data_IF_386425362472
#
_entry.id   IF_386425362472
#
_cell.length_a   1.000
_cell.length_b   1.000
_cell.length_c   1.000
_cell.angle_alpha   90.00
_cell.angle_beta   90.00
_cell.angle_gamma   90.00
#
_symmetry.space_group_name_H-M   'P 1'
#
loop_
_entity.id
_entity.type
_entity.pdbx_description
1 polymer ?
#
# COMPACT_ATOMS: atom_id res chain seq x y z
N UNK A 1 -32.54 -36.09 -11.92
CA UNK A 1 -31.63 -35.88 -13.19
C UNK A 1 -30.92 -34.81 -12.99
N UNK A 2 -29.54 -34.33 -12.81
CA UNK A 2 -29.16 -33.41 -11.96
C UNK A 2 -28.07 -33.33 -13.26
N UNK A 3 -28.05 -32.47 -14.12
CA UNK A 3 -26.87 -32.07 -14.92
C UNK A 3 -26.33 -30.24 -14.83
N UNK A 4 -26.83 -29.49 -13.74
CA UNK A 4 -25.56 -28.47 -14.35
C UNK A 4 -24.64 -27.73 -13.71
N UNK A 5 -23.86 -29.13 -12.80
CA UNK A 5 -22.64 -28.75 -12.19
C UNK A 5 -21.70 -28.87 -13.26
N UNK A 6 -21.73 -29.89 -14.27
CA UNK A 6 -20.45 -30.46 -14.75
C UNK A 6 -19.97 -28.87 -16.45
N UNK A 7 -20.87 -28.69 -16.76
CA UNK A 7 -21.21 -27.63 -17.47
C UNK A 7 -20.36 -26.73 -16.73
N UNK A 8 -20.47 -25.50 -15.93
CA UNK A 8 -20.57 -24.70 -14.97
C UNK A 8 -18.51 -25.09 -14.70
N UNK A 9 -18.13 -25.90 -14.44
CA UNK A 9 -16.51 -26.74 -14.05
C UNK A 9 -15.81 -26.67 -15.58
N UNK A 10 -16.41 -27.59 -16.68
CA UNK A 10 -15.88 -27.12 -17.95
C UNK A 10 -15.49 -25.60 -18.58
N UNK A 11 -16.59 -24.43 -18.32
CA UNK A 11 -16.46 -23.20 -18.68
C UNK A 11 -15.59 -22.79 -17.86
N UNK A 12 -15.01 -22.55 -16.21
CA UNK A 12 -14.08 -22.27 -15.86
C UNK A 12 -13.02 -22.69 -15.74
N UNK A 13 -12.55 -23.97 -16.64
CA UNK A 13 -11.53 -24.98 -16.99
C UNK A 13 -11.05 -23.91 -18.35
N UNK A 14 -12.05 -23.66 -19.22
CA UNK A 14 -11.77 -22.77 -20.50
C UNK A 14 -11.39 -21.80 -20.12
N UNK A 15 -11.74 -20.97 -19.29
CA UNK A 15 -11.49 -19.27 -18.95
C UNK A 15 -9.91 -19.61 -18.14
N UNK A 16 -9.78 -20.46 -17.57
CA UNK A 16 -8.32 -20.19 -17.01
C UNK A 16 -7.10 -20.78 -18.04
N UNK A 17 -7.45 -21.12 -18.99
CA UNK A 17 -6.60 -21.51 -20.65
C UNK A 17 -6.08 -20.47 -21.36
N UNK A 18 -6.98 -18.95 -20.89
CA UNK A 18 -6.58 -17.78 -21.93
C UNK A 18 -6.10 -17.05 -20.96
N UNK A 19 -6.00 -17.54 -19.76
CA UNK A 19 -4.85 -16.39 -18.56
C UNK A 19 -3.95 -17.41 -18.62
N UNK A 20 -2.96 -17.18 -19.89
CA UNK A 20 -1.33 -17.39 -19.80
C UNK A 20 -1.01 -16.25 -21.17
N UNK A 21 -0.46 -15.47 -20.97
CA UNK A 21 0.96 -14.78 -20.20
C UNK A 21 0.89 -13.35 -19.91
N UNK A 22 0.39 -12.94 -19.00
CA UNK A 22 1.07 -11.30 -18.92
C UNK A 22 2.43 -11.58 -18.70
N UNK A 23 3.61 -11.62 -19.23
CA UNK A 23 4.88 -11.40 -19.13
C UNK A 23 5.45 -10.41 -18.23
N UNK A 24 5.20 -10.71 -16.74
CA UNK A 24 5.75 -9.88 -15.84
C UNK A 24 6.92 -10.01 -16.41
N UNK A 25 7.71 -8.80 -16.87
CA UNK A 25 8.89 -8.13 -17.36
C UNK A 25 9.66 -8.13 -16.04
N UNK A 26 10.94 -9.16 -15.45
CA UNK A 26 11.27 -8.72 -14.49
C UNK A 26 11.77 -7.41 -14.02
N UNK A 27 11.76 -6.44 -13.71
CA UNK A 27 12.22 -5.42 -13.27
C UNK A 27 13.41 -5.65 -12.65
N UNK A 28 14.12 -5.62 -13.17
CA UNK A 28 15.54 -6.34 -12.65
C UNK A 28 15.96 -5.04 -12.20
N UNK A 29 15.88 -5.92 -10.58
CA UNK A 29 16.77 -4.43 -9.48
C UNK A 29 18.29 -4.78 -9.69
N UNK A 30 18.33 -3.57 -10.44
CA UNK A 30 19.79 -3.54 -10.98
C UNK A 30 20.33 -3.25 -9.82
N UNK A 31 21.60 -4.29 -8.89
CA UNK A 31 22.40 -4.13 -8.01
C UNK A 31 24.06 -3.47 -8.61
N UNK A 32 23.79 -3.15 -9.72
CA UNK A 32 24.52 -1.89 -10.71
C UNK A 32 24.93 -1.38 -9.58
N UNK A 33 25.77 -0.80 -8.64
CA UNK A 33 26.77 0.18 -8.28
C UNK A 33 26.57 1.41 -8.95
N UNK A 34 25.88 2.70 -8.77
CA UNK A 34 25.58 3.66 -9.69
C UNK A 34 27.17 4.26 -9.76
N UNK A 35 27.79 4.16 -11.05
CA UNK A 35 28.68 4.90 -11.87
C UNK A 35 28.11 5.70 -12.47
N UNK A 36 28.14 6.99 -11.90
CA UNK A 36 27.93 8.40 -12.15
C UNK A 36 28.35 8.76 -13.47
N UNK A 37 28.19 9.48 -13.88
CA UNK A 37 29.50 10.34 -15.00
C UNK A 37 30.41 11.03 -14.55
N UNK A 38 31.91 10.50 -15.15
CA UNK A 38 33.20 10.36 -15.10
C UNK A 38 33.79 11.76 -15.35
N UNK A 39 32.84 12.46 -16.60
CA UNK A 39 32.84 13.79 -17.00
C UNK A 39 31.96 14.50 -17.11
N UNK A 40 32.35 15.95 -18.04
CA UNK A 40 31.30 16.41 -18.29
C UNK A 40 30.51 15.95 -19.46
N UNK A 41 31.38 15.46 -20.74
CA UNK A 41 30.75 15.00 -22.07
C UNK A 41 30.20 13.82 -21.84
N UNK A 42 30.29 13.15 -21.23
CA UNK A 42 29.37 11.80 -20.62
C UNK A 42 28.52 12.16 -20.02
N UNK A 43 28.22 13.43 -18.98
CA UNK A 43 26.94 13.56 -18.59
C UNK A 43 26.06 14.62 -19.65
N UNK A 44 26.59 15.21 -20.88
CA UNK A 44 25.73 15.43 -21.92
C UNK A 44 25.14 14.42 -23.00
N UNK A 45 25.96 13.68 -23.05
CA UNK A 45 25.81 12.81 -24.26
C UNK A 45 24.35 11.88 -23.44
N UNK A 46 24.38 11.48 -21.55
CA UNK A 46 23.68 10.84 -21.15
C UNK A 46 22.07 11.62 -20.85
N UNK A 47 22.11 12.92 -21.27
CA UNK A 47 21.27 13.69 -20.93
C UNK A 47 20.76 14.05 -22.60
N UNK A 48 21.32 13.63 -23.63
CA UNK A 48 20.85 13.78 -24.94
C UNK A 48 19.84 12.81 -25.41
N UNK A 49 20.40 11.48 -24.81
CA UNK A 49 19.57 10.11 -24.80
C UNK A 49 18.32 10.39 -23.65
N UNK A 50 18.15 11.30 -22.64
CA UNK A 50 16.93 10.97 -22.04
C UNK A 50 15.98 11.89 -23.03
N UNK A 51 15.23 11.07 -23.27
CA UNK A 51 14.14 11.46 -24.16
C UNK A 51 12.82 12.83 -23.29
N UNK A 52 13.22 14.35 -23.30
CA UNK A 52 12.52 14.47 -22.02
C UNK A 52 11.35 14.93 -22.79
N UNK A 53 10.31 13.92 -21.61
CA UNK A 53 9.34 13.81 -21.58
C UNK A 53 7.98 15.40 -21.43
N UNK A 54 7.94 15.77 -22.67
CA UNK A 54 6.71 16.85 -22.61
C UNK A 54 6.31 17.51 -21.35
N UNK A 55 6.60 18.42 -20.85
CA UNK A 55 6.31 19.14 -19.36
C UNK A 55 4.97 18.94 -19.48
N UNK A 56 3.99 18.69 -19.75
CA UNK A 56 2.45 18.69 -19.32
C UNK A 56 2.15 17.43 -19.29
N UNK A 57 3.19 16.37 -19.83
CA UNK A 57 2.69 15.06 -19.05
C UNK A 57 3.63 15.08 -17.85
N UNK A 58 4.92 15.42 -17.33
CA UNK A 58 5.51 15.36 -16.39
C UNK A 58 4.53 15.95 -15.02
N UNK A 59 3.73 16.79 -15.27
CA UNK A 59 2.93 17.79 -14.44
C UNK A 59 1.78 16.96 -14.09
N UNK A 60 1.11 16.19 -15.06
CA UNK A 60 0.25 15.49 -14.74
C UNK A 60 0.16 14.11 -13.93
N UNK A 61 1.37 13.61 -14.35
CA UNK A 61 2.09 12.53 -13.58
C UNK A 61 1.95 13.52 -12.19
N UNK A 62 2.72 14.08 -12.19
CA UNK A 62 2.98 14.36 -10.91
C UNK A 62 1.51 14.90 -9.88
N UNK A 63 0.65 15.63 -10.82
CA UNK A 63 -0.87 16.16 -9.83
C UNK A 63 -1.22 14.60 -10.07
N UNK A 64 -1.16 13.41 -10.39
CA UNK A 64 -1.94 12.22 -10.67
C UNK A 64 -1.48 11.50 -8.99
N UNK A 65 -0.75 12.11 -8.45
CA UNK A 65 -0.24 11.65 -7.00
C UNK A 65 -0.53 12.10 -6.23
N UNK A 66 -1.16 13.53 -6.31
CA UNK A 66 -1.57 14.06 -5.27
C UNK A 66 -3.21 14.13 -5.50
N UNK A 67 -4.07 13.34 -6.03
CA UNK A 67 -5.35 13.31 -6.25
C UNK A 67 -5.82 12.50 -4.95
N UNK A 68 -7.54 12.18 -4.73
CA UNK A 68 -7.68 11.88 -3.43
C UNK A 68 -7.63 10.28 -3.92
N UNK A 69 -7.74 9.96 -5.42
CA UNK A 69 -7.72 8.33 -5.67
C UNK A 69 -6.27 7.62 -5.36
N UNK A 70 -5.19 8.78 -5.42
CA UNK A 70 -4.27 7.95 -4.76
C UNK A 70 -3.59 8.07 -3.61
N UNK A 71 -4.47 8.58 -2.83
CA UNK A 71 -4.63 8.60 -1.15
C UNK A 71 -5.19 7.59 -0.91
N UNK A 72 -6.31 7.14 -1.07
CA UNK A 72 -7.36 5.96 -0.80
C UNK A 72 -6.57 4.76 -1.34
N UNK A 73 -5.82 4.80 -2.38
CA UNK A 73 -5.04 3.63 -2.67
C UNK A 73 -4.31 3.03 -1.73
N UNK A 74 -3.04 4.01 -1.23
CA UNK A 74 -2.09 4.27 -0.44
C UNK A 74 -3.21 3.74 1.06
N UNK A 75 -3.83 3.80 1.17
CA UNK A 75 -4.35 4.12 2.82
C UNK A 75 -5.30 2.17 2.30
N UNK A 76 -5.50 2.13 1.36
CA UNK A 76 -6.09 0.61 1.11
C UNK A 76 -4.64 -0.04 1.74
N UNK A 77 -3.58 -0.18 0.54
CA UNK A 77 -2.29 -1.14 0.62
C UNK A 77 -1.86 -0.88 2.05
N UNK A 78 -1.89 0.09 2.89
CA UNK A 78 -1.39 -0.59 4.03
C UNK A 78 -2.36 -0.69 5.14
N UNK A 79 -3.70 -0.32 5.17
CA UNK A 79 -4.65 -1.25 5.77
C UNK A 79 -4.48 -2.79 5.63
N UNK A 80 -4.50 -2.82 4.63
CA UNK A 80 -4.70 -4.18 4.02
C UNK A 80 -3.13 -5.31 4.39
N UNK A 81 -2.21 -4.62 4.18
CA UNK A 81 -0.39 -5.24 5.05
C UNK A 81 -1.10 -5.47 6.49
N UNK A 82 -1.92 -4.79 7.32
CA UNK A 82 -2.19 -5.05 8.70
C UNK A 82 -1.97 -6.83 8.98
N UNK A 83 -1.45 -7.05 10.02
CA UNK A 83 -2.04 -7.94 10.63
C UNK A 83 -2.99 -8.05 11.30
N UNK A 84 -4.00 -9.17 11.78
CA UNK A 84 -5.30 -9.21 12.17
C UNK A 84 -5.53 -8.42 13.36
N UNK A 85 -4.24 -8.58 14.60
CA UNK A 85 -3.91 -7.65 15.98
C UNK A 85 -3.93 -6.11 15.67
N UNK A 86 -3.29 -5.59 14.43
CA UNK A 86 -2.93 -4.32 13.82
C UNK A 86 -4.49 -4.08 13.60
N UNK A 87 -5.00 -4.67 12.87
CA UNK A 87 -6.61 -4.10 12.39
C UNK A 87 -7.23 -3.99 13.61
N UNK A 88 -6.98 -4.90 14.55
CA UNK A 88 -8.26 -5.48 15.25
C UNK A 88 -8.02 -4.26 16.24
N UNK A 89 -6.89 -3.54 16.88
CA UNK A 89 -6.59 -2.38 17.51
C UNK A 89 -7.25 -1.15 17.10
N UNK A 90 -7.11 -1.26 15.79
CA UNK A 90 -7.90 0.02 15.02
C UNK A 90 -9.44 0.43 14.72
N UNK A 91 -10.10 -0.99 14.69
CA UNK A 91 -11.37 -1.36 15.03
C UNK A 91 -11.91 -0.95 16.53
N UNK A 92 -10.97 -1.52 17.32
CA UNK A 92 -11.68 -1.34 19.00
C UNK A 92 -11.46 0.21 19.22
N UNK A 93 -10.36 0.74 18.98
CA UNK A 93 -10.21 2.60 18.95
C UNK A 93 -11.09 3.04 18.46
N UNK A 94 -11.75 2.70 17.47
CA UNK A 94 -12.74 3.46 16.43
C UNK A 94 -13.90 2.93 16.81
N UNK A 95 -14.32 2.22 18.02
CA UNK A 95 -15.97 1.59 18.57
C UNK A 95 -16.19 0.59 17.68
N UNK A 96 -15.74 0.21 16.56
CA UNK A 96 -16.21 -0.97 15.98
C UNK A 96 -16.02 -2.41 16.81
N UNK A 97 -16.68 -3.50 16.72
CA UNK A 97 -16.87 -4.60 17.42
C UNK A 97 -14.97 -5.30 16.35
N UNK A 98 -14.45 -6.36 17.04
CA UNK A 98 -13.80 -6.93 17.01
C UNK A 98 -13.33 -7.91 15.80
N UNK A 99 -14.70 -8.26 15.30
CA UNK A 99 -14.75 -9.48 14.03
C UNK A 99 -15.07 -8.49 12.57
N UNK A 100 -15.04 -6.85 12.88
CA UNK A 100 -14.80 -6.35 11.61
C UNK A 100 -13.15 -6.03 11.55
N UNK A 101 -12.34 -6.73 12.31
CA UNK A 101 -10.61 -6.57 11.97
C UNK A 101 -10.40 -7.76 10.79
N UNK A 102 -11.47 -8.75 10.53
CA UNK A 102 -11.02 -9.55 9.50
C UNK A 102 -11.23 -9.41 7.99
N UNK A 103 -12.29 -8.16 7.88
CA UNK A 103 -12.25 -7.42 6.53
C UNK A 103 -10.96 -6.76 5.96
N UNK A 104 -10.63 -6.98 4.80
CA UNK A 104 -10.22 -5.74 3.95
C UNK A 104 -10.59 -4.25 3.86
N UNK A 105 -9.89 -3.58 3.53
CA UNK A 105 -10.59 -2.01 3.39
C UNK A 105 -11.49 -2.12 2.60
N UNK A 106 -11.69 -2.87 1.25
CA UNK A 106 -12.63 -2.85 0.24
C UNK A 106 -13.96 -3.38 0.49
N UNK A 107 -13.74 -4.53 1.67
CA UNK A 107 -15.29 -5.34 2.18
C UNK A 107 -15.76 -3.87 3.33
N UNK A 108 -15.11 -3.16 3.71
CA UNK A 108 -15.18 -2.35 4.62
C UNK A 108 -16.61 -1.52 4.00
N UNK A 109 -17.20 -1.28 4.93
CA UNK A 109 -18.51 -0.03 4.44
C UNK A 109 -17.99 1.40 4.53
N UNK A 110 -18.68 2.68 4.12
CA UNK A 110 -18.15 3.93 4.33
C UNK A 110 -18.37 4.27 5.82
N UNK A 111 -19.04 3.65 6.87
CA UNK A 111 -18.97 4.26 7.95
C UNK A 111 -17.52 3.00 8.89
N UNK A 112 -17.49 2.19 8.70
CA UNK A 112 -16.68 1.41 9.09
C UNK A 112 -15.31 1.81 8.67
N UNK A 113 -15.51 2.45 7.40
CA UNK A 113 -14.02 3.21 7.19
C UNK A 113 -13.37 4.25 8.19
N UNK A 114 -14.91 4.70 8.40
CA UNK A 114 -14.42 5.93 9.17
C UNK A 114 -14.55 5.82 10.20
N UNK A 115 -14.77 4.74 11.20
CA UNK A 115 -14.55 4.44 12.23
C UNK A 115 -13.08 4.27 12.50
N UNK A 116 -12.74 2.55 11.38
CA UNK A 116 -11.31 2.79 11.31
C UNK A 116 -10.18 4.12 10.97
N UNK A 117 -10.08 5.38 10.84
CA UNK A 117 -10.06 6.66 10.20
C UNK A 117 -9.97 6.83 11.69
N UNK A 118 -10.79 6.64 12.68
CA UNK A 118 -10.64 7.70 13.85
C UNK A 118 -10.17 6.80 14.84
N UNK A 119 -10.06 5.47 14.69
CA UNK A 119 -9.25 4.75 15.57
C UNK A 119 -7.42 4.70 15.57
N UNK A 120 -7.42 4.83 13.95
CA UNK A 120 -5.98 5.41 14.06
C UNK A 120 -5.66 6.56 14.17
N UNK A 121 -6.57 7.72 14.34
CA UNK A 121 -6.22 8.70 14.75
C UNK A 121 -5.84 8.68 16.45
N UNK A 122 -6.78 8.31 16.58
CA UNK A 122 -6.65 7.87 18.66
C UNK A 122 -5.18 7.16 19.09
N UNK A 123 -4.81 6.36 18.28
CA UNK A 123 -3.49 5.32 18.45
C UNK A 123 -2.37 6.33 17.92
N UNK A 124 -2.69 7.31 16.80
CA UNK A 124 -1.64 8.43 16.58
C UNK A 124 -1.42 9.56 18.10
N UNK A 125 -2.76 9.79 18.54
CA UNK A 125 -2.20 10.84 19.89
C UNK A 125 -1.84 10.07 20.73
N UNK A 126 -2.47 8.59 21.09
CA UNK A 126 -1.48 8.08 22.21
C UNK A 126 0.01 8.10 22.29
N UNK A 127 0.57 7.56 21.00
CA UNK A 127 1.59 7.51 20.89
C UNK A 127 2.26 8.55 20.79
N UNK A 128 1.18 9.58 19.59
CA UNK A 128 2.60 10.98 20.16
C UNK A 128 2.75 11.46 21.42
N UNK A 129 1.39 11.55 22.79
CA UNK A 129 1.64 11.97 23.76
C UNK A 129 3.35 10.85 24.62
N UNK A 130 3.19 10.05 24.41
CA UNK A 130 4.40 9.16 24.69
C UNK A 130 5.11 9.75 24.18
N UNK A 131 5.77 10.00 22.87
CA UNK A 131 6.74 10.39 22.25
C UNK A 131 7.07 11.58 22.64
N UNK A 132 6.43 12.69 23.10
CA UNK A 132 6.66 13.97 23.55
C UNK A 132 7.12 14.31 24.94
N UNK A 133 6.68 13.55 25.71
CA UNK A 133 6.58 13.50 27.36
C UNK A 133 7.85 12.57 27.85
N UNK A 134 7.93 11.40 27.49
CA UNK A 134 9.00 10.35 28.11
C UNK A 134 9.96 9.95 26.59
N UNK A 135 9.96 10.41 25.47
CA UNK A 135 10.27 10.03 24.43
C UNK A 135 9.75 9.17 23.59
N UNK A 136 10.49 7.90 22.47
CA UNK A 136 9.99 6.76 21.63
C UNK A 136 10.24 5.56 22.25
N UNK A 137 8.69 5.44 22.31
CA UNK A 137 7.99 3.99 22.81
C UNK A 137 9.31 2.61 22.92
N UNK A 138 9.84 2.73 21.97
CA UNK A 138 11.19 1.75 21.16
C UNK A 138 12.11 1.96 22.00
N UNK A 139 12.38 2.98 22.95
CA UNK A 139 13.86 3.29 23.50
C UNK A 139 13.28 2.72 24.85
N UNK A 140 12.17 2.65 25.68
CA UNK A 140 11.93 2.50 26.75
C UNK A 140 12.54 0.88 27.26
N UNK A 141 13.30 0.85 28.24
CA UNK A 141 13.53 -0.17 29.12
C UNK A 141 12.81 -0.78 29.97
N UNK A 142 12.78 -2.34 30.18
CA UNK A 142 12.26 -2.68 31.10
C UNK A 142 12.28 -1.74 32.63
N UNK A 143 13.32 -1.71 32.74
CA UNK A 143 13.23 -0.88 34.28
C UNK A 143 12.36 0.46 34.37
N UNK A 144 12.08 0.95 33.21
CA UNK A 144 11.31 2.10 32.95
C UNK A 144 9.37 1.79 33.24
N UNK A 145 9.13 0.57 33.77
CA UNK A 145 7.98 0.12 33.81
C UNK A 145 7.79 -0.99 35.24
N UNK A 146 8.99 -0.94 35.93
CA UNK A 146 9.00 -1.67 37.06
C UNK A 146 9.53 -0.93 38.23
#
# INVERSE_FOLDING_TARGET
>A
MNQPATQLRQQVKESKSHLQVVESVPVKVNDTQYQGPQNKHELDAMLETVQAQPATQSIAAAKSLFTASHKKTRIRKIYNSFDRKQRGMCCIAGGLKADVCDKSFDELDSSERQAVRHGIAYLDEITTRFKNNVGSPSQFKSKDFH
#
